data_IF_704723979183
#
_entry.id   IF_704723979183
#
_cell.length_a   1.000
_cell.length_b   1.000
_cell.length_c   1.000
_cell.angle_alpha   90.00
_cell.angle_beta   90.00
_cell.angle_gamma   90.00
#
_symmetry.space_group_name_H-M   'P 1'
#
loop_
_entity.id
_entity.type
_entity.pdbx_description
1 polymer ?
#
# COMPACT_ATOMS: atom_id res chain seq x y z
N UNK A 1 0.27 -18.05 -10.57
CA UNK A 1 -0.69 -17.64 -9.33
C UNK A 1 -1.50 -18.83 -8.84
N UNK A 2 -1.79 -19.76 -8.02
CA UNK A 2 -2.75 -20.24 -7.40
C UNK A 2 -3.84 -19.83 -6.30
N UNK A 3 -4.58 -19.45 -6.75
CA UNK A 3 -5.54 -18.72 -6.20
C UNK A 3 -6.79 -19.84 -6.36
N UNK A 4 -7.15 -19.82 -4.49
CA UNK A 4 -7.97 -20.23 -3.84
C UNK A 4 -9.54 -19.42 -3.96
N UNK A 5 -9.96 -19.00 -5.30
CA UNK A 5 -11.58 -18.54 -5.58
C UNK A 5 -11.87 -18.91 -6.91
N UNK A 6 -12.75 -19.11 -7.07
CA UNK A 6 -13.65 -19.54 -8.11
C UNK A 6 -13.87 -18.39 -8.76
N UNK A 7 -13.93 -18.64 -10.31
CA UNK A 7 -13.70 -18.05 -11.78
C UNK A 7 -15.23 -17.40 -11.81
N UNK A 8 -15.78 -16.52 -11.97
CA UNK A 8 -17.07 -16.42 -12.23
C UNK A 8 -18.47 -16.73 -11.02
N UNK A 9 -17.67 -17.16 -9.81
CA UNK A 9 -18.54 -17.44 -8.64
C UNK A 9 -19.73 -16.38 -8.44
N UNK A 10 -20.71 -16.90 -8.10
CA UNK A 10 -21.96 -16.07 -7.77
C UNK A 10 -21.58 -15.07 -6.19
N UNK A 11 -22.00 -14.33 -6.50
CA UNK A 11 -21.64 -13.13 -5.48
C UNK A 11 -22.68 -13.67 -3.91
N UNK A 12 -22.81 -13.74 -3.38
CA UNK A 12 -23.76 -14.11 -1.95
C UNK A 12 -24.56 -12.71 -1.79
N UNK A 13 -26.00 -12.77 -1.48
CA UNK A 13 -26.40 -11.68 -1.54
C UNK A 13 -26.22 -11.19 -0.15
N UNK A 14 -26.37 -10.25 -0.82
CA UNK A 14 -25.69 -8.66 0.82
C UNK A 14 -25.28 -7.53 0.25
N UNK A 15 -24.56 -6.69 1.12
CA UNK A 15 -24.06 -5.57 0.60
C UNK A 15 -22.76 -5.55 2.03
N UNK A 16 -21.53 -5.78 1.12
CA UNK A 16 -20.50 -6.20 2.10
C UNK A 16 -19.08 -4.80 1.87
N UNK A 17 -18.40 -4.48 2.86
CA UNK A 17 -17.42 -3.64 2.81
C UNK A 17 -16.44 -3.71 1.27
N UNK A 18 -16.04 -2.49 0.63
CA UNK A 18 -15.28 -2.68 -0.31
C UNK A 18 -13.81 -2.02 0.30
N UNK A 19 -12.82 -3.00 -0.08
CA UNK A 19 -11.44 -3.00 0.29
C UNK A 19 -11.17 -2.96 -0.93
N UNK A 20 -9.79 -1.52 -1.18
CA UNK A 20 -9.61 -1.13 -2.67
C UNK A 20 -7.77 -1.66 -1.89
N UNK A 21 -7.05 -3.08 -2.31
CA UNK A 21 -5.63 -2.83 -2.60
C UNK A 21 -4.84 -2.77 -3.04
N UNK A 22 -3.79 -1.90 -2.78
CA UNK A 22 -2.48 -1.12 -3.53
C UNK A 22 -1.58 -1.86 -3.37
N UNK A 23 -0.77 -2.21 -4.72
CA UNK A 23 0.25 -3.05 -4.59
C UNK A 23 1.83 -1.76 -4.43
N UNK A 24 2.28 -2.49 -4.17
CA UNK A 24 3.80 -1.85 -3.77
C UNK A 24 4.29 -1.67 -5.26
N UNK A 25 5.63 -1.14 -5.57
CA UNK A 25 6.05 -0.42 -6.20
C UNK A 25 6.77 -2.32 -7.57
N UNK A 26 6.73 -1.90 -8.88
CA UNK A 26 7.29 -2.90 -9.39
C UNK A 26 6.25 -4.12 -9.30
N UNK A 27 4.87 -4.74 -8.12
CA UNK A 27 3.79 -5.16 -8.04
C UNK A 27 2.98 -5.48 -8.79
N UNK A 28 2.34 -5.96 -8.72
CA UNK A 28 0.89 -6.47 -9.73
C UNK A 28 -0.21 -6.68 -8.86
N UNK A 29 -1.17 -6.63 -8.99
CA UNK A 29 -3.18 -6.78 -8.44
C UNK A 29 -3.00 -8.29 -7.96
N UNK A 30 -2.23 -9.24 -8.63
CA UNK A 30 -1.80 -11.02 -8.05
C UNK A 30 -0.55 -10.80 -6.46
N UNK A 31 -0.04 -9.53 -6.50
CA UNK A 31 1.31 -9.92 -5.40
C UNK A 31 0.83 -10.09 -3.99
N UNK A 32 -0.59 -9.75 -3.95
CA UNK A 32 -1.17 -9.86 -2.10
C UNK A 32 -2.55 -10.76 -2.34
N UNK A 33 -2.65 -11.76 -3.42
CA UNK A 33 -3.91 -12.52 -3.80
C UNK A 33 -4.29 -13.26 -2.39
N UNK A 34 -3.47 -13.65 -1.66
CA UNK A 34 -3.60 -14.52 -0.45
C UNK A 34 -4.36 -13.73 0.39
N UNK A 35 -3.71 -12.67 0.66
CA UNK A 35 -4.41 -11.41 1.10
C UNK A 35 -5.91 -11.01 1.20
N UNK A 36 -6.11 -10.65 -0.15
CA UNK A 36 -7.07 -10.61 -0.90
C UNK A 36 -8.48 -11.33 -0.67
N UNK A 37 -8.12 -12.61 -0.79
CA UNK A 37 -8.86 -13.81 -0.84
C UNK A 37 -9.34 -14.14 0.54
N UNK A 38 -8.39 -13.98 1.70
CA UNK A 38 -8.53 -14.25 2.66
C UNK A 38 -9.64 -13.01 3.55
N UNK A 39 -9.61 -11.92 2.93
CA UNK A 39 -10.58 -11.10 3.22
C UNK A 39 -11.74 -11.18 2.78
N UNK A 40 -12.19 -11.47 1.49
CA UNK A 40 -12.87 -11.94 0.71
C UNK A 40 -14.07 -12.86 1.46
N UNK A 41 -13.09 -14.16 2.17
CA UNK A 41 -13.66 -14.92 3.14
C UNK A 41 -14.25 -14.20 4.55
N UNK A 42 -13.79 -13.32 4.58
CA UNK A 42 -14.25 -12.55 5.83
C UNK A 42 -15.91 -11.72 5.86
N UNK A 43 -15.89 -11.77 4.56
CA UNK A 43 -17.86 -10.59 3.71
C UNK A 43 -17.23 -9.16 3.23
N UNK A 44 -15.58 -9.48 2.64
CA UNK A 44 -15.18 -8.02 2.39
C UNK A 44 -15.33 -8.37 0.70
N UNK A 45 -15.81 -7.13 -0.20
CA UNK A 45 -15.38 -7.05 -1.98
C UNK A 45 -13.88 -6.41 -1.42
N UNK A 46 -13.32 -7.00 -2.04
CA UNK A 46 -11.88 -6.40 -2.35
C UNK A 46 -11.54 -6.38 -4.34
N UNK A 47 -11.02 -5.43 -4.41
CA UNK A 47 -10.89 -4.90 -5.63
C UNK A 47 -8.78 -4.21 -5.65
N UNK A 48 -8.08 -5.00 -6.81
CA UNK A 48 -7.00 -5.02 -6.32
C UNK A 48 -6.21 -4.77 -8.05
N UNK A 49 -6.47 -3.13 -8.23
CA UNK A 49 -5.80 -2.65 -9.67
C UNK A 49 -4.25 -2.67 -10.18
N UNK A 50 -3.83 -3.14 -11.30
CA UNK A 50 -2.88 -2.34 -11.83
C UNK A 50 -2.28 -1.04 -11.65
N UNK A 51 -0.97 -0.82 -11.59
CA UNK A 51 -1.00 1.18 -12.18
C UNK A 51 -0.88 0.74 -13.00
N UNK A 52 -0.94 1.51 -13.78
CA UNK A 52 -0.17 2.01 -15.03
C UNK A 52 0.68 2.32 -14.89
N UNK A 53 2.33 2.63 -15.78
CA UNK A 53 3.73 3.07 -15.35
C UNK A 53 4.20 2.74 -13.73
N UNK A 54 3.93 1.76 -12.80
CA UNK A 54 3.92 1.21 -11.61
C UNK A 54 3.84 -0.22 -11.62
N UNK A 55 3.94 -0.53 -12.41
CA UNK A 55 3.92 -2.28 -12.36
C UNK A 55 4.80 -3.34 -12.97
N UNK A 56 4.92 -4.33 -12.87
CA UNK A 56 5.95 -5.57 -13.25
C UNK A 56 6.06 -5.80 -14.55
N UNK A 57 5.25 -5.00 -15.52
CA UNK A 57 5.33 -5.01 -17.05
C UNK A 57 6.00 -3.14 -17.24
N UNK A 58 5.54 -2.26 -16.60
CA UNK A 58 6.25 -1.25 -16.59
C UNK A 58 6.23 -0.09 -15.55
N UNK A 59 7.29 0.75 -15.29
CA UNK A 59 8.11 1.03 -14.44
C UNK A 59 8.49 2.77 -14.61
N UNK A 60 7.75 3.42 -15.87
CA UNK A 60 7.97 4.72 -16.47
C UNK A 60 7.75 5.87 -15.08
N UNK A 61 7.08 5.75 -14.58
CA UNK A 61 6.99 6.51 -13.70
C UNK A 61 7.39 6.09 -12.36
N UNK A 62 8.26 5.61 -12.35
CA UNK A 62 9.74 4.82 -10.98
C UNK A 62 9.69 6.62 -10.07
N UNK A 63 10.10 6.89 -8.93
CA UNK A 63 10.31 7.99 -8.10
C UNK A 63 10.06 8.92 -8.66
N UNK A 64 8.89 9.28 -9.60
CA UNK A 64 8.29 10.42 -9.84
C UNK A 64 6.84 10.88 -9.17
N UNK A 65 6.46 12.22 -9.71
CA UNK A 65 4.90 12.81 -9.10
C UNK A 65 3.81 12.12 -9.40
N UNK A 66 4.25 11.59 -11.05
CA UNK A 66 2.91 10.96 -11.52
C UNK A 66 3.02 9.28 -10.90
N UNK A 67 4.11 8.60 -10.17
CA UNK A 67 4.31 7.53 -9.54
C UNK A 67 2.51 7.56 -8.40
N UNK A 68 2.82 8.71 -7.92
CA UNK A 68 1.92 9.05 -6.39
C UNK A 68 0.22 9.40 -6.82
N UNK A 69 0.65 10.74 -7.76
CA UNK A 69 -0.48 11.12 -8.22
C UNK A 69 -1.75 10.40 -9.08
N UNK A 70 -1.02 9.02 -9.94
CA UNK A 70 -2.00 8.51 -11.02
C UNK A 70 -2.44 7.15 -9.63
N UNK A 71 -1.57 6.67 -8.95
CA UNK A 71 -1.76 5.86 -7.99
C UNK A 71 -3.01 6.13 -7.32
N UNK A 72 -3.43 7.67 -6.76
CA UNK A 72 -4.79 7.54 -6.06
C UNK A 72 -5.76 7.98 -7.08
N UNK A 73 -5.40 8.63 -7.87
CA UNK A 73 -6.84 8.60 -8.93
C UNK A 73 -7.05 7.22 -9.46
N UNK A 74 -5.89 6.50 -9.63
CA UNK A 74 -6.40 5.08 -9.80
C UNK A 74 -7.19 4.15 -9.11
N UNK A 75 -7.02 4.28 -7.75
CA UNK A 75 -7.78 3.73 -6.73
C UNK A 75 -9.36 5.02 -6.56
N UNK A 76 -9.40 5.93 -6.84
CA UNK A 76 -10.23 6.70 -7.48
C UNK A 76 -11.36 6.33 -7.96
N UNK A 77 -10.75 6.05 -9.10
CA UNK A 77 -11.36 5.96 -10.48
C UNK A 77 -12.01 4.28 -10.04
N UNK A 78 -11.42 2.97 -9.60
CA UNK A 78 -11.66 2.12 -9.35
C UNK A 78 -13.07 1.68 -7.87
N UNK A 79 -13.05 2.99 -7.50
CA UNK A 79 -14.54 2.96 -6.47
C UNK A 79 -15.38 3.48 -7.71
N UNK A 80 -15.30 4.31 -8.68
CA UNK A 80 -16.19 4.81 -9.34
C UNK A 80 -16.75 4.06 -10.34
N UNK A 81 -15.81 2.78 -11.10
CA UNK A 81 -15.94 1.51 -11.81
C UNK A 81 -16.88 0.26 -10.77
N UNK A 82 -16.52 0.34 -9.75
CA UNK A 82 -17.42 -0.86 -8.62
C UNK A 82 -18.45 -0.50 -8.13
N UNK A 83 -18.52 0.76 -8.29
CA UNK A 83 -20.38 1.69 -8.01
C UNK A 83 -20.99 1.66 -9.01
N UNK A 84 -20.53 1.85 -9.98
CA UNK A 84 -21.57 1.76 -11.30
C UNK A 84 -21.49 0.21 -12.15
N UNK A 85 -20.67 -1.01 -12.10
CA UNK A 85 -20.60 -2.14 -12.18
C UNK A 85 -22.13 -2.43 -11.90
N UNK A 86 -22.73 -3.30 -12.87
CA UNK A 86 -23.87 -3.49 -12.30
C UNK A 86 -23.59 -5.12 -12.03
N UNK A 87 -22.90 -5.65 -12.28
CA UNK A 87 -22.89 -7.03 -11.27
C UNK A 87 -22.27 -6.98 -10.31
N UNK A 88 -21.12 -6.04 -9.45
CA UNK A 88 -20.91 -5.78 -8.27
C UNK A 88 -21.33 -4.99 -7.58
N UNK A 89 -21.87 -3.55 -7.93
CA UNK A 89 -22.57 -3.05 -7.25
C UNK A 89 -23.53 -3.41 -6.28
N UNK A 90 -24.58 -4.26 -6.67
CA UNK A 90 -25.12 -4.58 -5.82
C UNK A 90 -24.74 -5.39 -4.51
N UNK A 91 -23.58 -6.16 -4.82
CA UNK A 91 -22.81 -6.62 -3.27
C UNK A 91 -22.00 -5.33 -2.19
N UNK A 92 -22.27 -4.19 -2.63
CA UNK A 92 -21.09 -2.94 -2.42
C UNK A 92 -21.25 -1.93 -1.80
N UNK A 93 -21.66 -1.93 -0.33
CA UNK A 93 -21.84 -1.20 0.87
C UNK A 93 -20.90 0.31 0.49
N UNK A 94 -21.22 1.05 -0.32
CA UNK A 94 -20.90 2.29 -0.40
C UNK A 94 -20.58 3.63 0.70
N UNK A 95 -21.16 2.68 1.98
CA UNK A 95 -20.60 3.66 3.08
C UNK A 95 -19.51 3.11 3.59
N UNK A 96 -18.81 1.78 3.60
CA UNK A 96 -18.05 1.58 4.09
C UNK A 96 -16.82 0.98 3.13
N UNK A 97 -15.76 2.02 2.28
CA UNK A 97 -14.87 1.76 1.28
C UNK A 97 -13.39 2.20 2.65
N UNK A 98 -12.49 1.39 1.97
CA UNK A 98 -11.36 0.93 2.57
C UNK A 98 -10.08 1.04 1.82
N UNK A 99 -8.97 1.26 2.44
CA UNK A 99 -8.16 0.91 1.18
C UNK A 99 -6.66 0.13 1.97
N UNK A 100 -6.06 -0.54 1.90
CA UNK A 100 -4.57 -1.05 1.88
C UNK A 100 -3.51 -1.12 0.99
N UNK A 101 -2.94 -0.37 1.53
CA UNK A 101 -1.63 -0.10 0.36
C UNK A 101 -0.26 -0.76 0.79
N UNK A 102 0.42 -1.29 0.38
CA UNK A 102 1.53 -2.18 0.55
C UNK A 102 3.15 -1.17 -0.08
N UNK A 103 4.19 -0.96 0.16
CA UNK A 103 5.24 0.43 0.23
C UNK A 103 4.83 1.09 -0.20
N UNK A 104 4.96 1.48 -1.90
CA UNK A 104 4.53 2.46 -2.46
C UNK A 104 2.92 2.89 -2.44
N UNK A 105 2.04 1.33 -2.47
CA UNK A 105 0.41 1.74 -2.61
C UNK A 105 0.12 2.07 -0.89
N UNK A 106 1.13 2.04 0.28
CA UNK A 106 1.20 2.66 1.30
C UNK A 106 0.92 4.12 1.68
N UNK A 107 2.01 4.59 0.68
CA UNK A 107 1.84 5.90 0.62
C UNK A 107 0.69 7.22 -0.55
N UNK A 108 0.19 6.19 -1.44
CA UNK A 108 -0.67 6.61 -2.37
C UNK A 108 -2.00 6.40 -1.14
N UNK A 109 -2.39 5.29 -0.17
CA UNK A 109 -3.45 5.27 0.98
C UNK A 109 -3.64 6.50 1.52
N UNK A 110 -2.33 7.08 2.33
CA UNK A 110 -2.45 7.93 2.70
C UNK A 110 -2.72 9.44 2.10
N UNK A 111 -2.11 9.49 0.53
CA UNK A 111 -2.95 10.71 -0.20
C UNK A 111 -4.08 10.70 -0.21
N UNK A 112 -4.38 9.28 -0.56
CA UNK A 112 -6.78 9.31 -0.32
C UNK A 112 -6.80 9.63 1.00
N UNK A 113 -6.53 9.37 1.67
CA UNK A 113 -6.75 10.11 3.20
C UNK A 113 -6.63 11.53 3.78
N UNK A 114 -5.81 12.18 2.84
CA UNK A 114 -5.60 13.25 2.75
C UNK A 114 -4.65 13.67 3.28
N UNK A 115 -3.90 12.87 3.58
CA UNK A 115 -1.70 13.36 3.77
C UNK A 115 -1.22 14.36 2.34
N UNK A 116 -0.70 15.67 2.63
CA UNK A 116 -0.17 16.44 1.40
C UNK A 116 1.26 16.23 1.80
N UNK A 117 2.15 15.57 0.89
CA UNK A 117 3.57 15.66 0.58
C UNK A 117 4.43 17.10 0.91
N UNK A 118 5.37 17.08 1.39
CA UNK A 118 5.85 18.31 1.02
C UNK A 118 7.44 18.43 1.02
N UNK A 119 7.74 17.13 0.98
CA UNK A 119 9.26 16.87 1.04
C UNK A 119 10.24 17.36 2.29
N UNK A 120 9.64 17.85 3.24
CA UNK A 120 10.92 18.45 4.24
C UNK A 120 11.74 17.21 4.74
N UNK A 121 11.24 15.44 4.68
CA UNK A 121 12.26 14.82 5.04
C UNK A 121 13.43 14.58 4.12
N UNK A 122 13.03 14.85 2.70
CA UNK A 122 14.15 14.49 2.14
C UNK A 122 15.48 15.33 1.86
N UNK A 123 15.62 16.58 1.99
CA UNK A 123 16.75 16.97 2.58
C UNK A 123 17.84 16.13 3.09
N UNK A 124 17.69 15.83 4.31
CA UNK A 124 18.89 15.07 4.74
C UNK A 124 18.52 13.25 4.45
N UNK A 125 17.20 12.92 4.30
CA UNK A 125 17.51 11.18 4.07
C UNK A 125 18.60 10.88 3.42
N UNK A 126 19.31 10.62 2.45
CA UNK A 126 20.17 9.85 1.91
C UNK A 126 21.58 10.09 2.88
N UNK A 127 21.29 10.87 3.88
CA UNK A 127 22.62 11.25 5.06
C UNK A 127 22.11 10.60 5.91
N UNK A 128 20.81 9.80 5.97
CA UNK A 128 20.56 8.92 7.42
C UNK A 128 20.82 7.19 7.20
N UNK A 129 20.67 7.35 6.10
CA UNK A 129 20.29 5.58 5.10
C UNK A 129 21.63 5.48 4.91
N UNK A 130 21.40 3.85 3.98
CA UNK A 130 23.09 3.20 3.64
C UNK A 130 22.74 3.95 1.74
N UNK A 131 24.11 3.70 1.48
CA UNK A 131 24.40 4.31 -0.02
C UNK A 131 23.85 3.33 -0.68
N UNK A 132 23.60 2.08 -0.17
CA UNK A 132 22.49 1.27 -1.37
C UNK A 132 21.04 1.19 -1.62
N UNK A 133 20.65 2.08 -0.23
CA UNK A 133 19.42 2.92 -0.37
C UNK A 133 18.69 3.15 -1.58
N UNK A 134 17.75 2.56 -2.37
CA UNK A 134 16.85 2.76 -3.70
C UNK A 134 16.38 4.06 -3.76
N UNK A 135 16.16 5.21 -2.96
CA UNK A 135 16.14 6.48 -3.30
C UNK A 135 17.45 7.39 -3.30
N UNK A 136 18.69 6.89 -3.15
CA UNK A 136 20.31 7.19 -2.85
C UNK A 136 20.96 7.61 -3.49
N UNK A 137 20.87 6.46 -4.63
CA UNK A 137 21.28 6.24 -5.95
C UNK A 137 21.16 7.95 -6.84
N UNK A 138 22.23 7.66 -7.89
CA UNK A 138 22.10 9.10 -8.40
C UNK A 138 20.99 9.24 -9.45
N UNK A 139 20.73 8.57 -10.27
CA UNK A 139 19.19 8.54 -10.94
C UNK A 139 18.16 8.67 -9.97
N UNK A 140 18.05 7.93 -8.83
CA UNK A 140 16.99 8.22 -7.97
C UNK A 140 16.80 9.23 -7.42
N UNK A 141 17.92 9.93 -7.15
CA UNK A 141 18.06 11.44 -6.44
C UNK A 141 17.28 12.31 -7.42
N UNK A 142 17.82 12.66 -8.60
CA UNK A 142 17.49 13.19 -9.90
C UNK A 142 15.64 13.68 -9.77
N UNK A 143 15.32 11.88 -9.94
CA UNK A 143 13.56 11.87 -9.79
C UNK A 143 13.30 12.48 -8.54
N UNK A 144 13.78 12.05 -7.37
CA UNK A 144 13.47 12.52 -5.99
C UNK A 144 13.74 14.08 -5.83
N UNK A 145 14.51 14.72 -6.13
CA UNK A 145 14.57 16.37 -6.69
C UNK A 145 13.51 16.84 -7.83
N UNK A 146 13.59 16.25 -8.84
CA UNK A 146 12.27 16.63 -9.42
C UNK A 146 11.32 16.54 -9.11
N UNK A 147 11.00 15.11 -8.53
CA UNK A 147 9.31 15.06 -7.66
C UNK A 147 9.43 16.37 -6.57
N UNK A 148 10.00 16.38 -6.02
CA UNK A 148 10.13 17.32 -5.24
C UNK A 148 9.86 18.85 -5.09
N UNK A 149 10.55 19.36 -5.97
CA UNK A 149 10.07 20.73 -7.19
C UNK A 149 8.46 20.87 -7.78
N UNK A 150 7.56 20.14 -7.47
CA UNK A 150 6.20 19.74 -7.15
C UNK A 150 5.46 20.16 -6.41
N UNK A 151 6.46 19.94 -5.07
CA UNK A 151 5.76 20.09 -3.74
C UNK A 151 5.68 21.34 -2.67
N UNK A 152 5.17 21.68 -1.99
CA UNK A 152 4.12 21.26 -1.22
C UNK A 152 2.78 21.50 -2.85
N UNK A 153 1.86 20.28 -2.90
CA UNK A 153 0.73 20.20 -3.79
C UNK A 153 -0.47 21.22 -3.43
N UNK A 154 -0.90 22.04 -3.93
CA UNK A 154 -1.82 22.71 -3.86
C UNK A 154 -3.19 22.44 -4.08
N UNK A 155 -3.39 21.08 -4.68
CA UNK A 155 -4.55 20.08 -4.33
C UNK A 155 -4.60 18.71 -3.74
N UNK A 156 -5.52 18.78 -2.69
CA UNK A 156 -5.15 17.43 -2.08
C UNK A 156 -6.15 16.49 -2.77
N UNK A 157 -5.54 14.95 -2.98
CA UNK A 157 -5.95 13.87 -3.48
C UNK A 157 -6.64 13.13 -2.49
N UNK A 158 -7.02 13.51 -1.90
CA UNK A 158 -8.88 12.52 -0.85
C UNK A 158 -10.01 12.74 -1.22
N UNK A 159 -9.99 11.19 -1.08
CA UNK A 159 -11.57 11.06 -1.75
C UNK A 159 -12.44 10.62 -0.41
N UNK A 160 -13.38 11.72 -0.31
CA UNK A 160 -14.42 11.01 0.84
C UNK A 160 -14.87 10.33 1.61
N UNK A 161 -14.58 9.04 0.49
CA UNK A 161 -15.79 7.64 0.59
C UNK A 161 -14.60 6.98 1.20
N UNK A 162 -13.39 7.65 1.47
CA UNK A 162 -12.27 6.63 2.47
C UNK A 162 -12.58 6.64 3.75
N UNK A 163 -13.27 5.54 4.29
CA UNK A 163 -13.72 5.35 5.69
C UNK A 163 -12.61 5.09 6.80
N UNK A 164 -11.26 4.07 6.43
CA UNK A 164 -10.42 3.75 6.71
C UNK A 164 -8.87 3.20 5.84
N UNK A 165 -7.95 3.06 6.79
CA UNK A 165 -6.36 2.96 5.60
C UNK A 165 -5.53 2.37 6.27
N UNK A 166 -5.24 0.98 6.16
CA UNK A 166 -4.06 0.27 6.51
C UNK A 166 -2.97 0.68 5.74
N UNK A 167 -1.64 0.92 6.28
CA UNK A 167 -0.69 1.27 5.49
C UNK A 167 0.06 0.52 5.85
N UNK A 168 1.01 -0.70 5.14
CA UNK A 168 1.90 -1.70 5.24
C UNK A 168 3.25 -1.76 4.58
N UNK A 169 4.06 -1.77 5.75
CA UNK A 169 5.85 -1.15 5.74
C UNK A 169 5.56 -0.20 4.75
N UNK A 170 4.68 1.18 4.17
CA UNK A 170 4.89 2.27 3.73
C UNK A 170 6.08 2.82 3.04
N UNK A 171 5.68 3.30 1.54
CA UNK A 171 7.40 3.83 1.25
C UNK A 171 7.16 5.37 1.09
N UNK A 172 8.32 5.92 1.21
CA UNK A 172 7.62 7.33 0.97
C UNK A 172 8.00 8.38 1.91
N UNK A 173 8.39 7.77 3.27
CA UNK A 173 7.79 8.70 4.20
C UNK A 173 8.75 10.01 4.43
N UNK A 174 9.61 9.68 3.78
CA UNK A 174 10.60 10.85 4.04
C UNK A 174 9.76 12.46 2.95
N UNK A 175 8.58 11.96 2.24
CA UNK A 175 7.69 13.19 1.61
C UNK A 175 6.72 14.26 2.81
N UNK A 176 7.18 13.34 3.83
CA UNK A 176 6.15 13.84 4.95
C UNK A 176 6.77 14.43 6.17
N UNK A 177 6.33 16.00 6.51
CA UNK A 177 5.84 16.41 7.91
C UNK A 177 5.04 16.31 8.71
N UNK A 178 4.77 17.12 10.06
CA UNK A 178 3.97 16.83 11.23
C UNK A 178 2.37 17.57 10.33
N UNK A 179 2.68 18.62 9.64
CA UNK A 179 1.65 19.58 8.49
C UNK A 179 0.64 18.42 7.63
N UNK A 180 1.74 17.70 7.12
CA UNK A 180 1.18 16.63 5.93
C UNK A 180 -0.04 15.56 6.48
N UNK A 181 -0.09 15.73 7.89
CA UNK A 181 -1.22 15.05 8.30
C UNK A 181 -2.57 15.72 8.89
N UNK A 182 -2.55 17.33 8.75
CA UNK A 182 -3.54 18.36 9.47
C UNK A 182 -4.45 17.89 8.89
N UNK A 183 -5.44 17.54 7.91
CA UNK A 183 -6.10 17.20 7.07
C UNK A 183 -6.35 15.78 6.73
N UNK A 184 -5.87 15.10 7.55
CA UNK A 184 -5.72 13.37 7.62
C UNK A 184 -6.82 13.06 8.09
N UNK A 185 -8.31 12.56 7.63
CA UNK A 185 -8.77 12.24 8.89
C UNK A 185 -9.11 10.65 9.37
N UNK A 186 -9.12 9.76 8.15
CA UNK A 186 -9.91 8.16 8.25
C UNK A 186 -8.78 7.69 9.82
N UNK A 187 -9.48 6.63 10.62
CA UNK A 187 -8.41 6.03 11.03
C UNK A 187 -7.40 5.26 10.45
N UNK A 188 -6.21 4.85 10.79
CA UNK A 188 -4.96 4.60 10.03
C UNK A 188 -4.38 3.59 11.00
N UNK A 189 -4.63 2.05 10.45
CA UNK A 189 -3.89 1.03 10.57
C UNK A 189 -1.95 1.02 10.05
N UNK A 190 -1.17 1.09 10.97
CA UNK A 190 0.27 1.63 9.94
C UNK A 190 0.79 0.17 10.84
N UNK A 191 1.66 -0.44 9.66
CA UNK A 191 2.31 -1.81 9.94
C UNK A 191 3.67 -2.15 9.51
N UNK A 192 4.33 -1.70 10.30
CA UNK A 192 6.04 -1.86 10.30
C UNK A 192 6.80 -3.31 9.81
N UNK A 193 7.53 -3.82 8.57
CA UNK A 193 8.15 -4.96 8.43
C UNK A 193 9.64 -4.55 9.10
N UNK A 194 9.99 -4.78 10.00
CA UNK A 194 11.45 -4.72 10.90
C UNK A 194 12.66 -4.83 9.69
N UNK A 195 12.78 -6.02 8.86
CA UNK A 195 13.46 -6.48 7.79
C UNK A 195 13.87 -6.10 6.70
N UNK A 196 12.63 -5.20 6.56
CA UNK A 196 12.27 -4.10 5.02
C UNK A 196 13.55 -3.14 4.73
N UNK A 197 14.30 -3.86 3.62
CA UNK A 197 15.79 -2.80 3.38
C UNK A 197 15.03 -1.82 2.20
N UNK A 198 14.11 -2.25 1.75
CA UNK A 198 13.52 -0.94 0.60
C UNK A 198 12.75 -0.28 1.41
N UNK A 199 12.00 -0.35 2.78
CA UNK A 199 11.12 0.40 2.56
C UNK A 199 11.38 0.19 4.55
N UNK A 200 12.95 1.00 4.79
CA UNK A 200 13.25 0.58 6.10
C UNK A 200 12.32 1.41 7.01
N UNK A 201 11.84 0.71 8.26
CA UNK A 201 10.51 1.09 8.75
C UNK A 201 11.47 2.32 9.22
N UNK A 202 11.97 2.65 10.66
CA UNK A 202 12.91 4.23 10.81
C UNK A 202 13.07 4.76 10.07
N UNK A 203 12.66 4.99 8.66
CA UNK A 203 13.16 6.59 7.80
C UNK A 203 11.38 6.28 7.25
N UNK A 204 10.50 5.40 7.40
CA UNK A 204 9.56 5.02 6.93
C UNK A 204 7.92 4.88 7.51
N UNK A 205 8.04 4.11 8.10
CA UNK A 205 6.58 3.64 9.02
C UNK A 205 6.66 4.54 10.43
N UNK A 206 7.78 3.83 10.48
CA UNK A 206 8.17 4.74 12.39
C UNK A 206 8.40 6.39 11.95
N UNK A 207 8.74 6.99 11.47
CA UNK A 207 8.71 8.40 10.68
C UNK A 207 7.40 8.83 10.71
N UNK A 208 6.28 8.27 9.59
CA UNK A 208 5.04 8.68 9.71
C UNK A 208 3.89 8.43 11.15
N UNK A 209 4.92 7.58 11.65
CA UNK A 209 3.88 7.61 13.02
C UNK A 209 4.16 8.35 13.91
N UNK A 210 5.67 8.81 14.01
CA UNK A 210 6.03 10.13 14.72
C UNK A 210 5.52 11.34 14.08
N UNK A 211 5.29 11.38 13.31
CA UNK A 211 4.91 12.77 12.94
C UNK A 211 2.93 12.82 12.73
N UNK A 212 2.34 12.12 12.78
CA UNK A 212 0.94 12.12 13.23
C UNK A 212 0.89 12.54 14.48
N UNK A 213 0.04 13.51 14.80
CA UNK A 213 -0.08 14.16 16.04
C UNK A 213 -1.33 13.22 16.85
N UNK A 214 -2.63 12.75 16.01
CA UNK A 214 -3.13 11.45 16.60
C UNK A 214 -2.72 10.20 15.85
N UNK A 215 -2.05 9.09 17.22
CA UNK A 215 -1.24 8.04 16.72
C UNK A 215 -2.45 7.29 16.09
N UNK A 216 -1.75 6.59 14.82
CA UNK A 216 -2.43 5.00 13.97
C UNK A 216 -2.14 4.46 15.33
N UNK A 217 -3.20 3.30 14.88
CA UNK A 217 -3.00 1.90 15.34
C UNK A 217 -1.21 1.33 14.75
N UNK A 218 -0.75 0.66 16.29
CA UNK A 218 0.50 0.49 15.21
C UNK A 218 0.68 -0.93 15.45
N UNK A 219 0.91 -1.79 14.48
CA UNK A 219 1.53 -2.90 14.49
C UNK A 219 3.37 -3.37 14.33
N UNK A 220 3.61 -3.76 14.69
CA UNK A 220 5.20 -4.50 14.12
C UNK A 220 5.15 -5.87 13.29
N UNK A 221 5.33 -6.16 12.44
CA UNK A 221 5.27 -7.91 11.65
C UNK A 221 6.70 -8.21 12.29
N UNK A 222 7.31 -8.98 13.19
CA UNK A 222 8.48 -9.35 13.25
C UNK A 222 9.06 -10.34 12.14
N UNK A 223 10.10 -10.09 11.78
CA UNK A 223 11.15 -11.42 10.60
C UNK A 223 10.20 -10.64 9.33
N UNK A 224 9.46 -9.63 9.49
CA UNK A 224 8.94 -9.49 8.04
C UNK A 224 9.60 -8.34 7.24
N UNK A 225 10.02 -8.96 5.50
CA UNK A 225 10.49 -7.74 4.76
C UNK A 225 9.46 -7.53 3.70
N UNK A 226 10.03 -6.96 2.62
CA UNK A 226 9.26 -6.37 1.82
C UNK A 226 8.18 -8.07 0.57
N UNK A 227 9.56 -8.87 0.02
CA UNK A 227 9.18 -10.76 0.15
C UNK A 227 8.52 -11.46 0.87
N UNK A 228 8.67 -11.28 2.19
CA UNK A 228 7.63 -11.77 3.45
C UNK A 228 6.15 -11.33 2.69
N UNK A 229 5.87 -9.99 2.93
CA UNK A 229 4.56 -9.72 2.64
C UNK A 229 3.74 -10.07 1.51
N UNK A 230 4.45 -10.57 0.75
CA UNK A 230 3.90 -10.76 -0.75
C UNK A 230 3.53 -12.45 -0.85
N UNK A 231 2.16 -12.31 -1.41
CA UNK A 231 1.82 -14.08 -1.11
C UNK A 231 2.81 -15.03 -1.80
N UNK A 232 3.21 -16.01 -1.61
CA UNK A 232 3.85 -17.21 -2.24
C UNK A 232 3.96 -17.28 -3.71
N UNK A 233 5.36 -16.54 -4.30
CA UNK A 233 5.23 -16.53 -5.69
C UNK A 233 5.31 -17.86 -6.44
N UNK A 234 4.68 -18.00 -7.61
CA UNK A 234 4.99 -19.35 -8.16
C UNK A 234 6.41 -19.04 -8.45
N UNK A 235 6.53 -20.67 -8.88
CA UNK A 235 8.16 -21.66 -8.89
C UNK A 235 9.00 -20.91 -10.37
N UNK A 236 8.40 -20.10 -11.26
CA UNK A 236 9.11 -19.71 -12.29
C UNK A 236 9.67 -18.07 -11.59
N UNK A 237 8.83 -17.30 -10.81
CA UNK A 237 8.93 -15.92 -10.66
C UNK A 237 10.48 -16.17 -9.18
N UNK A 238 9.83 -17.54 -8.72
CA UNK A 238 10.98 -17.96 -7.29
C UNK A 238 12.24 -17.91 -8.16
N UNK A 239 12.22 -18.17 -9.21
CA UNK A 239 13.88 -18.79 -9.74
C UNK A 239 14.51 -17.65 -10.25
N UNK A 240 13.73 -16.37 -10.52
CA UNK A 240 13.98 -15.21 -11.07
C UNK A 240 14.58 -14.73 -10.57
N UNK A 241 13.54 -14.50 -8.74
CA UNK A 241 13.66 -13.49 -7.88
C UNK A 241 14.21 -13.83 -6.44
N UNK A 242 14.48 -14.71 -6.50
CA UNK A 242 14.80 -15.79 -4.83
C UNK A 242 14.92 -14.52 -3.89
N UNK A 243 15.91 -13.96 -4.02
CA UNK A 243 16.16 -12.82 -3.09
C UNK A 243 14.43 -12.22 -2.82
N UNK A 244 13.52 -12.09 -3.00
CA UNK A 244 12.67 -11.29 -2.86
C UNK A 244 11.32 -12.54 -2.34
N UNK A 245 11.19 -14.14 -3.26
CA UNK A 245 10.40 -14.64 -3.46
C UNK A 245 10.61 -15.65 -1.83
N UNK A 246 12.04 -15.88 -1.74
CA UNK A 246 12.69 -16.87 -0.80
C UNK A 246 13.15 -15.82 0.24
N UNK A 247 12.81 -14.78 0.40
CA UNK A 247 14.03 -14.04 1.78
C UNK A 247 13.84 -14.84 3.00
N UNK A 248 12.53 -15.64 3.51
CA UNK A 248 11.90 -16.03 4.81
C UNK A 248 11.82 -17.46 4.26
N UNK A 249 11.37 -18.65 5.24
CA UNK A 249 10.96 -20.15 5.41
C UNK A 249 9.63 -19.25 5.07
N UNK A 250 9.25 -21.23 4.77
CA UNK A 250 7.60 -20.61 4.36
C UNK A 250 6.46 -21.14 5.62
N UNK A 251 7.11 -21.06 6.74
CA UNK A 251 6.55 -21.07 8.16
C UNK A 251 7.03 -19.29 8.68
N UNK A 252 7.37 -19.04 8.25
CA UNK A 252 7.81 -17.46 9.01
C UNK A 252 6.73 -16.53 7.94
N UNK A 253 6.17 -16.63 6.99
CA UNK A 253 5.75 -16.19 5.85
C UNK A 253 4.07 -16.41 5.96
N UNK A 254 3.97 -17.59 6.76
CA UNK A 254 2.35 -17.86 6.70
C UNK A 254 2.08 -17.56 8.60
N UNK A 255 3.75 -17.38 9.56
CA UNK A 255 3.17 -16.47 10.83
C UNK A 255 3.27 -15.30 10.66
N UNK A 256 3.92 -14.29 9.31
CA UNK A 256 3.69 -13.07 9.42
C UNK A 256 2.14 -13.07 8.55
N UNK A 257 2.02 -13.69 7.37
CA UNK A 257 0.21 -13.64 6.78
C UNK A 257 -0.75 -13.66 7.79
N UNK A 258 -0.75 -14.63 8.70
CA UNK A 258 -1.78 -14.90 9.55
C UNK A 258 -2.15 -13.38 10.56
N UNK A 259 -0.84 -13.18 10.98
CA UNK A 259 -0.40 -11.78 12.11
C UNK A 259 -1.56 -10.73 11.49
N UNK A 260 -0.84 -10.18 10.12
CA UNK A 260 -1.12 -9.74 9.15
C UNK A 260 -2.59 -9.31 8.91
N UNK A 261 -2.46 -10.37 8.43
CA UNK A 261 -4.49 -10.56 8.06
C UNK A 261 -5.05 -10.39 9.06
N UNK A 262 -5.07 -11.44 10.36
CA UNK A 262 -6.09 -11.04 11.53
C UNK A 262 -6.16 -9.34 11.63
N UNK A 263 -5.10 -8.67 11.99
CA UNK A 263 -5.25 -7.53 11.99
C UNK A 263 -6.09 -6.32 11.04
N UNK A 264 -5.63 -6.71 9.77
CA UNK A 264 -6.41 -6.72 8.96
C UNK A 264 -8.18 -6.21 9.09
N UNK A 265 -8.57 -7.59 9.28
CA UNK A 265 -9.59 -8.20 9.06
C UNK A 265 -10.28 -7.38 10.57
N UNK A 266 -9.72 -7.30 11.80
CA UNK A 266 -10.17 -6.73 12.72
C UNK A 266 -10.50 -5.49 12.61
N UNK A 267 -9.38 -4.46 11.93
CA UNK A 267 -9.30 -3.05 11.61
C UNK A 267 -10.65 -2.35 10.78
N UNK A 268 -10.85 -3.48 9.88
CA UNK A 268 -12.28 -2.71 8.85
C UNK A 268 -13.49 -3.39 9.20
N UNK A 269 -13.69 -4.45 10.18
CA UNK A 269 -14.91 -4.81 10.74
C UNK A 269 -15.43 -4.25 11.91
N UNK A 270 -14.73 -3.20 12.47
CA UNK A 270 -14.08 -2.46 13.53
C UNK A 270 -14.19 -1.13 13.38
#
# INVERSE_FOLDING_TARGET
WEISASRAGKAVDGRFPLLLLSHDTAGTRFSYHDTAAWLASLGFVVAAPNHPGDNMDNMDNLLTWQQLENRAHELSGSIDLLLHDPEVEPSVDATRIGVIGFGVGGASALLLGGALPDCEGWANYCSRTTPTDMYCNPWARERMEALCKRLPLTRSLADQRIRAIAAVAPGFGMLFSRQSFHWFYPPLLLMAAPNDVLNASSLHARRIYELMDKKPRWLSLPQADTGALMAPCPESLALELPELCRSVSAETRTAIHKRMTEALGDFFLH
#
